data_IF_573246338077
#
_entry.id   IF_573246338077
#
_cell.length_a   1.000
_cell.length_b   1.000
_cell.length_c   1.000
_cell.angle_alpha   90.00
_cell.angle_beta   90.00
_cell.angle_gamma   90.00
#
_symmetry.space_group_name_H-M   'P 1'
#
loop_
_entity.id
_entity.type
_entity.pdbx_description
1 polymer ?
#
# COMPACT_ATOMS: atom_id res chain seq x y z
N UNK A 1 7.70 5.42 0.33
CA UNK A 1 7.01 6.01 1.44
C UNK A 1 7.70 7.04 2.17
N UNK A 2 8.06 8.13 1.56
CA UNK A 2 8.67 9.31 2.23
C UNK A 2 9.28 10.59 1.44
N UNK A 3 8.66 11.83 1.28
CA UNK A 3 9.17 12.76 0.11
C UNK A 3 10.62 12.77 -0.24
N UNK A 4 11.31 11.68 -0.13
CA UNK A 4 13.16 11.72 0.02
C UNK A 4 13.68 10.90 -0.46
N UNK A 5 12.21 9.50 -0.83
CA UNK A 5 12.71 8.94 -2.10
C UNK A 5 12.74 7.08 -0.84
N UNK A 6 12.51 7.19 0.18
CA UNK A 6 12.86 6.17 0.91
C UNK A 6 13.96 6.65 2.36
N UNK A 7 14.95 7.90 2.07
CA UNK A 7 15.93 8.23 3.04
C UNK A 7 15.21 8.36 4.30
N UNK A 8 14.49 8.90 5.11
CA UNK A 8 14.17 8.45 5.92
C UNK A 8 13.16 7.27 6.83
N UNK A 9 12.84 7.02 5.94
CA UNK A 9 12.26 5.40 6.49
C UNK A 9 13.40 3.97 6.38
N UNK A 10 14.68 4.69 5.86
CA UNK A 10 16.01 3.55 6.47
C UNK A 10 16.39 3.95 7.52
N UNK A 11 15.78 4.79 8.00
CA UNK A 11 16.47 4.90 9.69
C UNK A 11 15.50 4.49 10.70
N UNK A 12 14.02 4.08 10.10
CA UNK A 12 13.35 3.75 10.86
C UNK A 12 12.88 2.39 10.54
N UNK A 13 13.47 2.02 9.85
CA UNK A 13 12.62 0.04 8.87
C UNK A 13 14.34 -0.51 9.30
N UNK A 14 14.86 -0.73 10.47
CA UNK A 14 16.15 -1.41 10.58
C UNK A 14 15.84 -2.43 10.63
N UNK A 15 14.90 -3.09 11.11
CA UNK A 15 14.54 -4.63 11.31
C UNK A 15 14.72 -4.64 13.28
N UNK A 16 15.33 -3.89 13.75
CA UNK A 16 14.84 -3.51 15.49
C UNK A 16 14.10 -2.68 15.86
N UNK A 17 13.43 -3.13 16.76
CA UNK A 17 12.04 -2.19 17.62
C UNK A 17 11.19 -2.64 17.02
N UNK A 18 10.66 -3.63 16.64
CA UNK A 18 9.36 -4.59 16.22
C UNK A 18 8.95 -3.55 14.59
N UNK A 19 10.39 -2.98 13.78
CA UNK A 19 9.91 -2.89 12.53
C UNK A 19 10.28 -3.70 11.58
N UNK A 20 10.23 -3.75 10.40
CA UNK A 20 10.46 -4.87 9.34
C UNK A 20 11.84 -3.54 8.77
N UNK A 21 12.82 -4.56 8.36
CA UNK A 21 13.88 -4.50 7.52
C UNK A 21 13.10 -3.37 6.08
N UNK A 22 13.94 -2.36 5.45
CA UNK A 22 13.58 -1.79 4.41
C UNK A 22 13.86 -2.55 3.17
N UNK A 23 14.82 -3.59 3.19
CA UNK A 23 15.39 -4.19 2.07
C UNK A 23 14.25 -5.60 2.00
N UNK A 24 13.47 -5.71 2.91
CA UNK A 24 12.84 -7.26 3.03
C UNK A 24 11.76 -7.28 3.06
N UNK A 25 10.95 -7.75 1.99
CA UNK A 25 9.40 -7.45 1.90
C UNK A 25 9.29 -8.98 2.69
N UNK A 26 7.97 -8.73 4.09
CA UNK A 26 7.43 -9.92 5.05
C UNK A 26 6.22 -9.91 5.56
N UNK A 27 5.48 -10.55 5.74
CA UNK A 27 4.33 -10.95 6.41
C UNK A 27 4.01 -11.46 7.30
N UNK A 28 2.92 -11.66 8.44
CA UNK A 28 2.64 -12.25 9.36
C UNK A 28 1.24 -12.41 10.21
N UNK A 29 0.93 -13.16 11.25
CA UNK A 29 -0.41 -12.98 11.48
C UNK A 29 0.18 -12.61 12.85
N UNK A 30 -0.20 -11.62 13.43
CA UNK A 30 -0.15 -10.84 14.53
C UNK A 30 1.42 -10.42 14.93
N UNK A 31 2.22 -10.17 13.97
CA UNK A 31 3.66 -10.08 14.05
C UNK A 31 3.68 -8.70 13.54
N UNK A 32 4.36 -8.02 14.62
CA UNK A 32 4.49 -6.57 14.57
C UNK A 32 5.84 -5.96 14.01
N UNK A 33 6.90 -7.09 13.62
CA UNK A 33 7.99 -6.64 12.78
C UNK A 33 7.98 -7.19 11.36
N UNK A 34 6.56 -7.58 11.53
CA UNK A 34 6.88 -7.97 9.50
C UNK A 34 6.57 -6.22 9.01
N UNK A 35 6.80 -6.45 7.69
CA UNK A 35 6.06 -5.61 6.60
C UNK A 35 4.77 -4.76 6.57
N UNK A 36 4.16 -6.37 6.55
CA UNK A 36 2.11 -6.41 6.73
C UNK A 36 2.38 -6.88 7.90
N UNK A 37 1.38 -6.93 8.71
CA UNK A 37 0.53 -7.50 9.90
C UNK A 37 -0.47 -7.83 9.39
N UNK A 38 -1.08 -9.31 9.33
CA UNK A 38 -2.56 -9.40 9.54
C UNK A 38 -3.07 -9.33 10.97
N UNK A 39 -3.86 -8.52 11.58
CA UNK A 39 -4.48 -9.02 12.54
C UNK A 39 -4.89 -10.08 13.09
N UNK A 40 -4.83 -10.69 14.02
CA UNK A 40 -5.48 -12.39 14.60
C UNK A 40 -6.81 -12.31 14.42
N UNK A 41 -7.29 -11.39 14.56
CA UNK A 41 -8.85 -11.32 14.51
C UNK A 41 -9.46 -11.47 13.08
N UNK A 42 -8.71 -10.97 11.60
CA UNK A 42 -8.63 -11.06 10.15
C UNK A 42 -8.67 -12.66 10.07
N UNK A 43 -7.53 -13.34 10.57
CA UNK A 43 -6.81 -14.55 10.38
C UNK A 43 -8.08 -15.02 10.71
N UNK A 44 -8.52 -15.43 11.98
CA UNK A 44 -9.60 -16.21 12.64
C UNK A 44 -10.37 -16.24 12.21
N UNK A 45 -11.21 -14.90 11.48
CA UNK A 45 -12.44 -14.91 11.02
C UNK A 45 -12.42 -15.00 9.33
N UNK A 46 -11.04 -15.24 8.82
CA UNK A 46 -10.96 -15.38 8.08
C UNK A 46 -11.38 -14.20 6.57
N UNK A 47 -11.77 -13.24 6.99
CA UNK A 47 -11.92 -11.63 6.18
C UNK A 47 -11.63 -10.54 7.15
N UNK A 48 -11.60 -9.60 6.48
CA UNK A 48 -11.04 -8.22 7.41
C UNK A 48 -10.19 -7.17 6.32
N UNK A 49 -9.03 -7.19 7.49
CA UNK A 49 -7.89 -6.06 6.65
C UNK A 49 -6.74 -6.74 7.01
N UNK A 50 -5.62 -6.11 6.08
CA UNK A 50 -4.53 -5.95 6.62
C UNK A 50 -3.57 -4.66 6.89
N UNK A 51 -2.55 -4.69 7.57
CA UNK A 51 -2.24 -3.20 7.83
C UNK A 51 -0.37 -3.05 7.00
N UNK A 52 -0.21 -2.25 6.27
CA UNK A 52 1.13 -1.97 5.53
C UNK A 52 1.60 -1.14 6.71
N UNK A 53 2.43 -1.43 7.26
CA UNK A 53 3.57 -0.54 8.52
C UNK A 53 5.15 0.11 7.91
N UNK A 54 5.25 -0.05 6.26
CA UNK A 54 6.11 0.21 6.12
C UNK A 54 6.57 2.11 5.83
N UNK A 55 4.73 2.48 5.55
CA UNK A 55 4.72 3.92 5.32
C UNK A 55 5.22 4.76 6.38
N UNK A 56 6.40 5.75 6.14
CA UNK A 56 6.55 7.13 7.17
C UNK A 56 5.44 8.10 8.01
N UNK A 57 5.98 8.36 9.23
CA UNK A 57 4.83 9.17 9.87
C UNK A 57 4.57 10.43 8.56
N UNK A 58 6.17 10.72 7.77
CA UNK A 58 5.86 11.92 6.72
C UNK A 58 5.67 11.61 5.57
N UNK A 59 4.80 10.56 5.15
CA UNK A 59 4.50 10.03 3.79
C UNK A 59 3.40 11.08 3.14
N UNK A 60 3.17 10.77 1.83
CA UNK A 60 1.94 11.60 1.32
C UNK A 60 0.90 10.45 1.51
N UNK A 61 -0.37 11.44 1.87
CA UNK A 61 -1.28 9.67 2.10
C UNK A 61 -1.74 9.58 0.55
N UNK A 62 -1.65 10.75 -0.26
CA UNK A 62 -2.53 10.09 -1.63
C UNK A 62 -1.27 9.11 -2.26
N UNK A 63 -0.39 9.34 -2.26
CA UNK A 63 0.83 8.85 -2.99
C UNK A 63 0.98 7.26 -2.59
N UNK A 64 0.74 7.24 -0.86
CA UNK A 64 0.73 5.84 -0.26
C UNK A 64 -0.10 5.06 -0.72
N UNK A 65 -1.67 5.35 -0.90
CA UNK A 65 -3.06 4.93 -1.00
C UNK A 65 -3.18 4.52 -2.56
N UNK A 66 -2.97 5.43 -3.10
CA UNK A 66 -2.78 5.05 -4.59
C UNK A 66 -1.93 4.24 -5.11
N UNK A 67 -0.58 3.73 -4.39
CA UNK A 67 0.45 2.88 -4.50
C UNK A 67 -0.01 1.45 -3.95
N UNK A 68 -1.06 1.42 -2.70
CA UNK A 68 -1.49 0.20 -2.42
C UNK A 68 -2.62 -0.13 -3.09
N UNK A 69 -3.72 0.76 -4.06
CA UNK A 69 -4.63 0.43 -4.45
C UNK A 69 -4.39 0.01 -5.64
N UNK A 70 -3.29 0.55 -6.71
CA UNK A 70 -2.40 -0.21 -7.98
C UNK A 70 -2.56 -1.59 -7.66
N UNK A 71 -1.12 -1.70 -6.57
CA UNK A 71 -0.28 -2.82 -6.57
C UNK A 71 -1.87 -4.29 -6.26
N UNK A 72 -2.87 -3.73 -5.27
CA UNK A 72 -3.56 -4.84 -4.63
C UNK A 72 -4.69 -4.83 -5.69
N UNK A 73 -5.20 -4.28 -6.01
CA UNK A 73 -6.74 -4.06 -6.42
C UNK A 73 -6.60 -3.98 -8.09
N UNK A 74 -5.60 -3.44 -8.91
CA UNK A 74 -5.77 -3.07 -10.22
C UNK A 74 -4.76 -4.66 -10.80
N UNK A 75 -5.11 -4.75 -12.11
CA UNK A 75 -4.58 -5.17 -13.62
C UNK A 75 -3.83 -5.00 -14.16
N UNK A 76 -3.19 -5.96 -14.99
CA UNK A 76 -2.73 -5.41 -16.37
C UNK A 76 -2.55 -3.66 -16.82
N UNK A 77 -2.97 -3.57 -18.09
CA UNK A 77 -3.19 -2.05 -18.34
C UNK A 77 -4.19 -1.22 -17.43
N UNK A 78 -5.01 -1.39 -16.32
CA UNK A 78 -5.20 -0.59 -15.72
C UNK A 78 -4.22 0.33 -14.62
N UNK A 79 -3.58 -0.96 -14.23
CA UNK A 79 -1.94 -0.12 -13.60
C UNK A 79 -1.29 0.90 -13.90
N UNK A 80 -0.85 1.01 -15.45
CA UNK A 80 -0.40 1.82 -15.85
C UNK A 80 -1.19 3.08 -16.39
N UNK A 81 -2.68 2.72 -16.56
CA UNK A 81 -4.12 3.91 -17.13
C UNK A 81 -3.37 4.66 -15.46
N UNK A 82 -4.01 4.15 -14.61
CA UNK A 82 -4.38 4.64 -13.31
C UNK A 82 -3.22 5.88 -12.44
N UNK A 83 -2.55 6.19 -13.20
CA UNK A 83 -1.82 7.91 -13.45
C UNK A 83 -2.05 8.71 -14.12
N UNK A 84 -3.04 8.39 -15.31
CA UNK A 84 -3.71 9.58 -15.70
C UNK A 84 -5.18 8.58 -15.82
N UNK A 85 -6.27 9.68 -15.25
CA UNK A 85 -7.49 9.50 -15.77
C UNK A 85 -8.03 9.25 -17.01
N UNK A 86 -8.12 8.20 -17.81
CA UNK A 86 -8.90 8.29 -19.19
C UNK A 86 -9.99 7.68 -19.06
N UNK A 87 -11.22 8.45 -19.02
CA UNK A 87 -12.39 7.14 -19.05
C UNK A 87 -12.47 6.41 -20.27
N UNK A 88 -12.42 5.15 -20.05
CA UNK A 88 -12.47 4.70 -21.41
C UNK A 88 -13.92 4.47 -22.34
N UNK A 89 -15.12 5.16 -21.75
CA UNK A 89 -15.62 5.55 -22.05
C UNK A 89 -16.80 6.68 -21.46
N UNK A 90 -16.90 7.90 -22.52
CA UNK A 90 -17.19 8.96 -22.00
C UNK A 90 -18.79 8.42 -22.71
N UNK A 91 -20.01 8.62 -21.48
CA UNK A 91 -21.31 8.57 -21.35
C UNK A 91 -21.73 9.09 -22.83
N UNK A 92 -22.39 8.54 -23.51
CA UNK A 92 -22.88 9.09 -25.06
C UNK A 92 -23.88 10.42 -24.64
N UNK A 93 -23.35 11.42 -24.54
CA UNK A 93 -25.27 12.42 -24.15
C UNK A 93 -25.42 12.79 -25.24
N UNK A 94 -26.66 11.77 -25.68
CA UNK A 94 -27.64 11.71 -26.59
C UNK A 94 -28.47 13.21 -26.32
N UNK A 95 -28.05 14.30 -26.79
CA UNK A 95 -28.78 15.51 -26.66
C UNK A 95 -29.90 15.53 -27.81
N UNK A 96 -31.10 15.50 -26.65
CA UNK A 96 -32.25 15.97 -27.69
C UNK A 96 -32.56 17.62 -27.79
#
# INVERSE_FOLDING_TARGET
YDPHGGKDNERRLTGLHETASIDKFSYGVASRASSIRIPRSTDDDGYGYFEDRRPSSNCDPYTVTGALVRTVCLEGAERKLSMMYVPSQAPNIQKH
#
